data_IF_904165280678
#
_entry.id   IF_904165280678
#
_cell.length_a   1.000
_cell.length_b   1.000
_cell.length_c   1.000
_cell.angle_alpha   90.00
_cell.angle_beta   90.00
_cell.angle_gamma   90.00
#
_symmetry.space_group_name_H-M   'P 1'
#
loop_
_entity.id
_entity.type
_entity.pdbx_description
1 polymer ?
#
# COMPACT_ATOMS: atom_id res chain seq x y z
N UNK A 1 -47.65 35.61 79.36
CA UNK A 1 -47.21 34.87 77.96
C UNK A 1 -45.07 35.01 77.95
N UNK A 2 -44.37 35.48 78.92
CA UNK A 2 -43.39 35.22 78.16
C UNK A 2 -42.32 34.34 78.85
N UNK A 3 -43.51 33.46 79.85
CA UNK A 3 -42.82 31.73 80.14
C UNK A 3 -43.07 31.12 78.53
N UNK A 4 -44.06 30.79 77.96
CA UNK A 4 -44.06 30.09 77.17
C UNK A 4 -43.25 30.57 75.98
N UNK A 5 -42.28 32.15 75.91
CA UNK A 5 -42.08 32.61 74.42
C UNK A 5 -40.32 31.84 75.06
N UNK A 6 -40.25 31.94 75.95
CA UNK A 6 -38.59 31.11 76.90
C UNK A 6 -38.64 29.79 76.24
N UNK A 7 -39.70 29.05 76.17
CA UNK A 7 -39.74 27.48 76.60
C UNK A 7 -39.01 27.32 74.38
N UNK A 8 -40.05 27.73 74.03
CA UNK A 8 -40.10 28.17 72.35
C UNK A 8 -38.74 28.25 71.86
N UNK A 9 -38.08 29.08 72.29
CA UNK A 9 -36.69 29.91 72.32
C UNK A 9 -35.63 28.89 72.82
N UNK A 10 -35.54 28.07 73.90
CA UNK A 10 -34.81 27.11 73.92
C UNK A 10 -34.62 26.11 73.52
N UNK A 11 -36.04 25.71 73.13
CA UNK A 11 -36.27 24.55 72.41
C UNK A 11 -35.30 24.59 70.71
N UNK A 12 -35.33 25.68 70.10
CA UNK A 12 -34.75 26.20 68.87
C UNK A 12 -33.72 26.00 69.24
N UNK A 13 -32.92 26.75 70.21
CA UNK A 13 -31.41 26.49 70.22
C UNK A 13 -30.84 25.32 70.17
N UNK A 14 -31.53 23.99 70.89
CA UNK A 14 -31.49 22.93 71.07
C UNK A 14 -31.04 22.21 69.46
N UNK A 15 -31.99 22.46 69.01
CA UNK A 15 -31.63 21.54 67.55
C UNK A 15 -30.83 22.20 66.29
N UNK A 16 -30.34 23.22 66.62
CA UNK A 16 -29.49 23.71 65.98
C UNK A 16 -27.86 23.23 65.32
N UNK A 17 -27.26 22.88 66.18
CA UNK A 17 -26.29 22.30 66.29
C UNK A 17 -25.55 20.66 65.44
N UNK A 18 -27.73 19.96 65.43
CA UNK A 18 -27.56 19.10 64.66
C UNK A 18 -27.40 18.59 63.16
N UNK A 19 -28.46 20.11 62.30
CA UNK A 19 -28.19 20.47 61.72
C UNK A 19 -27.45 20.81 60.54
N UNK A 20 -26.61 21.18 61.52
CA UNK A 20 -25.04 21.98 60.99
C UNK A 20 -24.33 20.96 60.83
N UNK A 21 -24.44 20.19 61.35
CA UNK A 21 -23.35 19.16 61.18
C UNK A 21 -23.77 17.85 59.67
N UNK A 22 -25.05 17.87 59.71
CA UNK A 22 -25.52 17.24 59.03
C UNK A 22 -25.28 17.58 57.47
N UNK A 23 -25.79 19.42 57.26
CA UNK A 23 -25.23 19.61 55.84
C UNK A 23 -23.69 19.78 55.40
N UNK A 24 -22.87 20.12 56.85
CA UNK A 24 -21.59 19.64 56.04
C UNK A 24 -20.96 19.04 56.03
N UNK A 25 -21.31 17.74 56.37
CA UNK A 25 -20.95 16.00 55.74
C UNK A 25 -21.88 16.03 54.63
N UNK A 26 -23.08 15.50 54.13
CA UNK A 26 -23.68 16.37 53.18
C UNK A 26 -22.75 16.54 51.94
N UNK A 27 -22.30 17.97 52.11
CA UNK A 27 -21.56 18.55 51.42
C UNK A 27 -19.75 17.96 50.79
N UNK A 28 -19.42 17.11 51.98
CA UNK A 28 -17.94 16.40 52.11
C UNK A 28 -18.17 15.53 51.36
N UNK A 29 -19.19 14.33 51.08
CA UNK A 29 -19.60 13.64 50.24
C UNK A 29 -20.07 13.84 48.53
N UNK A 30 -20.83 14.47 48.48
CA UNK A 30 -20.47 15.00 47.46
C UNK A 30 -19.40 15.98 46.75
N UNK A 31 -18.52 16.52 47.22
CA UNK A 31 -17.42 16.61 47.05
C UNK A 31 -16.45 16.17 46.54
N UNK A 32 -16.42 14.62 47.47
CA UNK A 32 -15.79 13.46 47.22
C UNK A 32 -16.78 12.53 46.24
N UNK A 33 -17.81 12.40 45.35
CA UNK A 33 -18.55 11.68 44.46
C UNK A 33 -17.73 12.95 43.20
N UNK A 34 -17.93 14.44 43.17
CA UNK A 34 -17.42 15.24 42.21
C UNK A 34 -15.92 14.22 42.06
N UNK A 35 -15.13 14.68 42.92
CA UNK A 35 -13.53 13.99 42.05
C UNK A 35 -13.47 12.69 42.13
N UNK A 36 -14.31 11.48 42.39
CA UNK A 36 -14.57 10.66 42.29
C UNK A 36 -14.82 10.43 40.37
N UNK A 37 -15.74 11.22 40.28
CA UNK A 37 -16.27 11.19 38.60
C UNK A 37 -15.32 12.14 37.86
N UNK A 38 -15.06 12.93 38.46
CA UNK A 38 -13.38 13.83 37.52
C UNK A 38 -12.37 12.78 36.95
N UNK A 39 -12.16 12.54 38.07
CA UNK A 39 -10.89 11.11 38.32
C UNK A 39 -11.76 9.60 36.86
N UNK A 40 -12.45 9.27 37.16
CA UNK A 40 -12.94 8.39 36.12
C UNK A 40 -13.42 8.84 34.62
N UNK A 41 -13.36 10.75 34.77
CA UNK A 41 -13.66 11.24 32.86
C UNK A 41 -12.41 11.13 32.62
N UNK A 42 -11.41 11.81 33.70
CA UNK A 42 -9.82 11.88 33.43
C UNK A 42 -9.42 10.77 32.52
N UNK A 43 -9.93 9.68 33.14
CA UNK A 43 -9.11 8.40 32.49
C UNK A 43 -9.85 8.03 31.33
N UNK A 44 -11.24 8.01 31.61
CA UNK A 44 -11.83 7.98 30.51
C UNK A 44 -11.61 8.51 28.88
N UNK A 45 -10.85 9.93 29.09
CA UNK A 45 -10.52 11.01 27.97
C UNK A 45 -8.53 10.13 27.66
N UNK A 46 -8.27 9.84 28.71
CA UNK A 46 -7.13 9.26 28.67
C UNK A 46 -7.25 7.86 27.51
N UNK A 47 -7.88 7.38 27.66
CA UNK A 47 -8.50 5.61 26.72
C UNK A 47 -8.70 5.99 25.69
N UNK A 48 -9.87 7.54 25.09
CA UNK A 48 -9.96 7.54 24.11
C UNK A 48 -8.70 8.26 23.13
N UNK A 49 -8.05 9.25 24.02
CA UNK A 49 -6.74 9.48 23.36
C UNK A 49 -5.89 8.77 22.76
N UNK A 50 -5.63 7.54 23.90
CA UNK A 50 -4.79 6.54 23.30
C UNK A 50 -5.31 5.38 22.51
N UNK A 51 -6.89 5.61 22.53
CA UNK A 51 -7.36 4.48 21.29
C UNK A 51 -7.33 5.34 20.00
N UNK A 52 -7.22 6.58 19.57
CA UNK A 52 -7.57 7.58 18.58
C UNK A 52 -6.01 7.59 18.37
N UNK A 53 -4.96 7.49 19.19
CA UNK A 53 -3.71 7.25 18.46
C UNK A 53 -2.93 5.79 17.49
N UNK A 54 -4.16 4.86 18.58
CA UNK A 54 -3.40 3.81 17.85
C UNK A 54 -4.49 3.30 16.62
N UNK A 55 -5.62 4.16 16.10
CA UNK A 55 -6.34 4.26 15.13
C UNK A 55 -5.71 5.48 14.18
N UNK A 56 -4.98 5.89 14.59
CA UNK A 56 -4.10 7.23 13.66
C UNK A 56 -2.85 6.25 13.28
N UNK A 57 -2.27 5.59 14.05
CA UNK A 57 -1.00 4.62 13.43
C UNK A 57 -1.67 3.84 12.83
N UNK A 58 -2.25 2.90 12.91
CA UNK A 58 -2.98 1.60 11.97
C UNK A 58 -3.17 2.56 10.54
N UNK A 59 -3.75 3.57 10.94
CA UNK A 59 -4.29 4.07 9.43
C UNK A 59 -3.06 5.09 8.65
N UNK A 60 -1.52 5.48 9.13
CA UNK A 60 -1.06 5.46 8.76
C UNK A 60 0.07 4.44 8.25
N UNK A 61 -0.43 3.20 8.64
CA UNK A 61 0.66 2.05 8.44
C UNK A 61 -0.48 1.53 7.05
N UNK A 62 -1.95 1.65 6.73
CA UNK A 62 -2.48 0.86 5.99
C UNK A 62 -2.34 1.37 4.91
N UNK A 63 -2.10 3.72 4.54
CA UNK A 63 -1.34 4.14 4.26
C UNK A 63 -0.23 3.79 3.52
N UNK A 64 0.81 3.44 4.37
CA UNK A 64 1.91 2.97 3.52
C UNK A 64 2.02 2.02 2.84
N UNK A 65 1.09 0.69 3.41
CA UNK A 65 0.96 -0.44 2.52
C UNK A 65 0.42 -0.09 1.11
N UNK A 66 -0.98 0.74 1.20
CA UNK A 66 -1.48 0.71 -0.08
C UNK A 66 -0.65 1.61 -1.36
N UNK A 67 0.53 2.49 -1.05
CA UNK A 67 0.87 3.31 -1.70
C UNK A 67 2.41 2.48 -2.16
N UNK A 68 2.77 1.27 -1.37
CA UNK A 68 3.81 0.15 -1.46
C UNK A 68 2.97 -0.38 -2.50
N UNK A 69 2.00 -0.80 -2.58
CA UNK A 69 1.16 -1.83 -3.31
C UNK A 69 1.09 -1.07 -4.93
N UNK A 70 0.33 0.06 -4.66
CA UNK A 70 0.20 1.24 -5.88
C UNK A 70 1.71 1.22 -6.42
N UNK A 71 3.02 1.38 -6.32
CA UNK A 71 4.04 1.46 -6.79
C UNK A 71 4.29 -0.04 -7.59
N UNK A 72 4.17 -1.06 -6.43
CA UNK A 72 4.51 -2.66 -7.16
C UNK A 72 3.73 -2.90 -8.31
N UNK A 73 2.07 -2.31 -8.19
CA UNK A 73 1.35 -2.45 -9.51
C UNK A 73 1.87 -1.44 -10.83
N UNK A 74 1.98 -0.49 -10.44
CA UNK A 74 2.41 0.33 -11.49
C UNK A 74 4.18 -0.12 -12.36
N UNK A 75 5.40 -0.55 -11.29
CA UNK A 75 6.21 -1.36 -11.42
C UNK A 75 5.80 -2.71 -12.56
N UNK A 76 5.19 -3.45 -12.13
CA UNK A 76 4.29 -4.81 -13.17
C UNK A 76 3.82 -4.19 -13.99
N UNK A 77 3.21 -3.26 -14.24
CA UNK A 77 2.65 -2.90 -15.43
C UNK A 77 3.59 -2.72 -16.68
N UNK A 78 4.59 -1.41 -15.99
CA UNK A 78 5.51 -1.52 -16.86
C UNK A 78 6.16 -2.21 -17.51
N UNK A 79 6.79 -3.31 -16.73
CA UNK A 79 7.43 -4.01 -16.70
C UNK A 79 6.73 -4.82 -18.16
N UNK A 80 5.56 -5.38 -18.33
CA UNK A 80 4.64 -6.39 -18.52
C UNK A 80 4.34 -4.82 -19.92
N UNK A 81 4.13 -3.49 -20.19
CA UNK A 81 4.02 -2.95 -21.36
C UNK A 81 5.50 -3.22 -22.08
N UNK A 82 6.79 -3.00 -21.38
CA UNK A 82 7.81 -3.00 -21.99
C UNK A 82 7.86 -4.47 -22.60
N UNK A 83 8.28 -5.52 -21.90
CA UNK A 83 7.56 -7.18 -22.71
C UNK A 83 7.26 -7.52 -24.00
N UNK A 84 5.68 -6.46 -24.19
CA UNK A 84 5.11 -7.00 -25.32
C UNK A 84 5.75 -5.53 -26.51
N UNK A 85 6.19 -4.48 -26.23
CA UNK A 85 7.17 -3.74 -27.03
C UNK A 85 8.22 -4.45 -27.61
N UNK A 86 8.95 -5.06 -26.77
CA UNK A 86 10.15 -6.10 -26.90
C UNK A 86 9.98 -7.16 -28.45
N UNK A 87 8.84 -7.55 -27.78
CA UNK A 87 8.27 -8.92 -28.42
C UNK A 87 7.86 -8.44 -30.14
N UNK A 88 7.04 -7.60 -29.76
CA UNK A 88 6.58 -6.84 -30.95
C UNK A 88 7.93 -6.18 -31.81
N UNK A 89 8.89 -5.60 -31.40
CA UNK A 89 10.11 -5.17 -31.87
C UNK A 89 11.23 -6.51 -32.38
N UNK A 90 11.39 -7.36 -32.04
CA UNK A 90 11.80 -8.65 -32.29
C UNK A 90 11.11 -9.73 -33.33
N UNK A 91 9.83 -9.48 -33.42
CA UNK A 91 8.79 -9.97 -34.32
C UNK A 91 9.16 -9.23 -35.61
N UNK A 92 9.12 -8.14 -35.42
CA UNK A 92 9.75 -6.86 -36.79
C UNK A 92 11.22 -7.07 -37.33
N UNK A 93 11.85 -7.39 -36.50
CA UNK A 93 13.29 -7.90 -36.79
C UNK A 93 13.69 -9.03 -37.33
N UNK A 94 12.73 -10.18 -37.20
CA UNK A 94 12.81 -10.93 -37.85
C UNK A 94 12.16 -11.27 -39.31
N UNK A 95 10.97 -11.08 -39.15
CA UNK A 95 10.44 -10.67 -40.51
C UNK A 95 11.20 -9.81 -41.16
N UNK A 96 11.88 -8.62 -40.88
CA UNK A 96 13.12 -8.06 -41.56
C UNK A 96 14.35 -8.83 -41.77
N UNK A 97 15.04 -9.63 -41.39
CA UNK A 97 15.61 -10.90 -41.04
C UNK A 97 15.18 -11.76 -42.38
N UNK A 98 14.29 -12.21 -42.10
CA UNK A 98 13.79 -12.98 -42.97
C UNK A 98 14.14 -12.66 -45.14
N UNK A 99 13.47 -11.22 -44.87
CA UNK A 99 13.07 -10.50 -46.24
C UNK A 99 14.58 -10.40 -46.62
N UNK A 100 15.57 -10.01 -45.60
CA UNK A 100 16.94 -9.92 -46.39
C UNK A 100 17.87 -11.25 -46.23
N UNK A 101 17.40 -12.44 -46.03
CA UNK A 101 17.98 -13.79 -46.59
C UNK A 101 17.49 -14.04 -47.39
N UNK A 102 15.82 -13.97 -47.54
CA UNK A 102 15.37 -14.30 -49.26
C UNK A 102 15.95 -13.54 -50.31
N UNK A 103 16.20 -11.82 -49.96
CA UNK A 103 16.99 -11.04 -51.18
C UNK A 103 18.44 -11.68 -51.26
N UNK A 104 18.97 -12.19 -50.39
CA UNK A 104 20.93 -12.29 -50.50
C UNK A 104 20.74 -13.68 -51.46
N UNK A 105 19.41 -14.88 -51.01
CA UNK A 105 19.59 -16.19 -51.54
C UNK A 105 19.27 -15.86 -53.00
N UNK A 106 17.83 -15.04 -53.77
CA UNK A 106 18.02 -14.31 -55.03
C UNK A 106 18.93 -13.74 -55.59
N UNK A 107 19.72 -13.08 -55.12
CA UNK A 107 20.87 -12.27 -55.69
C UNK A 107 21.83 -13.55 -56.05
N UNK A 108 22.14 -14.21 -55.02
CA UNK A 108 23.39 -15.53 -55.51
C UNK A 108 22.85 -16.40 -56.46
N UNK A 109 21.35 -16.66 -56.41
CA UNK A 109 21.18 -17.50 -57.85
C UNK A 109 20.53 -17.02 -59.03
N UNK A 110 20.41 -15.49 -59.01
CA UNK A 110 20.93 -14.64 -59.71
C UNK A 110 21.70 -14.69 -60.86
N UNK A 111 23.09 -14.43 -59.97
CA UNK A 111 24.33 -14.64 -60.37
C UNK A 111 25.36 -13.08 -60.95
N UNK A 112 23.92 -12.16 -60.64
CA UNK A 112 24.35 -10.95 -61.03
C UNK A 112 24.83 -9.56 -60.42
N UNK A 113 25.09 -10.25 -58.97
CA UNK A 113 25.47 -9.48 -58.03
C UNK A 113 26.83 -9.64 -57.95
N UNK A 114 27.52 -8.38 -57.67
CA UNK A 114 29.35 -8.74 -57.18
C UNK A 114 29.50 -9.40 -55.79
N UNK A 115 30.89 -9.59 -55.82
CA UNK A 115 31.30 -10.00 -54.03
C UNK A 115 30.72 -9.02 -53.26
N UNK A 116 31.63 -7.88 -53.08
CA UNK A 116 30.73 -6.73 -52.75
C UNK A 116 30.15 -6.19 -52.22
N UNK A 117 28.68 -6.33 -53.84
CA UNK A 117 26.84 -6.41 -52.86
C UNK A 117 26.76 -7.41 -52.20
N UNK A 118 26.89 -8.34 -52.08
CA UNK A 118 26.65 -9.74 -51.23
C UNK A 118 27.21 -9.98 -50.03
N UNK A 119 28.53 -9.34 -49.84
CA UNK A 119 29.01 -9.35 -48.59
C UNK A 119 28.10 -7.79 -47.64
N UNK A 120 28.10 -6.94 -48.45
CA UNK A 120 27.10 -5.58 -47.79
C UNK A 120 26.18 -6.29 -47.58
N UNK A 121 25.13 -7.20 -48.68
CA UNK A 121 24.15 -7.71 -47.53
C UNK A 121 23.66 -8.41 -46.65
N UNK A 122 25.08 -9.69 -46.48
CA UNK A 122 24.98 -10.42 -45.50
C UNK A 122 25.24 -9.28 -44.12
N UNK A 123 26.30 -8.53 -43.98
CA UNK A 123 26.76 -7.20 -43.08
C UNK A 123 25.30 -6.36 -42.44
N UNK A 124 24.51 -6.41 -43.51
CA UNK A 124 23.22 -6.26 -43.05
C UNK A 124 22.29 -7.19 -42.19
N UNK A 125 22.33 -8.20 -42.85
CA UNK A 125 21.49 -9.88 -42.33
C UNK A 125 22.31 -9.47 -40.55
N UNK A 126 23.38 -10.02 -40.69
CA UNK A 126 24.27 -9.92 -39.38
C UNK A 126 23.35 -8.58 -37.75
N UNK A 127 23.31 -7.45 -38.74
CA UNK A 127 23.27 -6.26 -38.01
C UNK A 127 21.76 -6.67 -37.62
N UNK A 128 20.97 -7.08 -38.02
CA UNK A 128 19.53 -7.59 -37.78
C UNK A 128 19.53 -8.76 -37.04
N UNK A 129 20.49 -9.35 -37.38
CA UNK A 129 20.52 -10.50 -36.31
C UNK A 129 20.62 -10.20 -34.87
N UNK A 130 21.84 -8.89 -34.88
CA UNK A 130 21.87 -8.42 -33.62
C UNK A 130 20.83 -7.85 -32.88
N UNK A 131 20.20 -7.35 -33.59
CA UNK A 131 18.57 -6.49 -33.38
C UNK A 131 17.49 -7.74 -32.79
N UNK A 132 17.77 -8.44 -33.48
CA UNK A 132 16.89 -9.80 -32.93
C UNK A 132 17.37 -10.24 -31.16
N UNK A 133 18.28 -10.20 -31.21
CA UNK A 133 19.40 -10.81 -30.04
C UNK A 133 19.05 -10.10 -29.39
N UNK A 134 19.50 -8.95 -29.24
CA UNK A 134 18.74 -7.50 -28.28
C UNK A 134 17.53 -7.36 -28.13
N UNK A 135 16.44 -7.70 -28.86
CA UNK A 135 15.72 -8.03 -28.50
C UNK A 135 14.75 -9.13 -27.49
N UNK A 136 15.27 -10.30 -28.03
CA UNK A 136 15.56 -11.42 -26.80
C UNK A 136 15.83 -11.35 -25.27
N UNK A 137 17.40 -10.41 -25.26
CA UNK A 137 17.41 -10.00 -24.07
C UNK A 137 16.75 -9.03 -23.49
N UNK A 138 16.11 -8.30 -23.91
CA UNK A 138 15.50 -7.33 -23.78
C UNK A 138 13.82 -8.15 -22.42
N UNK A 139 13.28 -8.89 -23.36
CA UNK A 139 12.20 -9.65 -23.22
C UNK A 139 12.26 -10.32 -21.66
N UNK A 140 13.72 -11.29 -21.48
CA UNK A 140 14.24 -12.07 -20.49
C UNK A 140 14.63 -11.00 -19.38
N UNK A 141 15.00 -9.74 -19.69
CA UNK A 141 15.22 -9.01 -18.49
C UNK A 141 13.74 -8.54 -18.14
N UNK A 142 12.75 -8.06 -19.10
CA UNK A 142 11.20 -7.62 -18.46
C UNK A 142 10.19 -9.27 -18.03
N UNK A 143 10.46 -10.03 -17.90
CA UNK A 143 10.32 -11.38 -17.88
C UNK A 143 10.54 -11.23 -15.87
N UNK A 144 12.33 -11.05 -16.14
CA UNK A 144 12.56 -11.12 -14.67
C UNK A 144 11.96 -9.88 -13.62
N UNK A 145 11.47 -8.78 -14.56
CA UNK A 145 11.31 -7.60 -13.74
C UNK A 145 9.35 -7.87 -13.42
N UNK A 146 8.66 -8.64 -14.23
CA UNK A 146 7.66 -9.26 -13.85
C UNK A 146 7.74 -9.68 -12.79
N UNK A 147 8.43 -11.13 -12.98
CA UNK A 147 8.66 -12.18 -11.62
C UNK A 147 8.64 -11.70 -10.46
N UNK A 148 9.77 -10.49 -9.97
CA UNK A 148 10.13 -9.94 -9.14
C UNK A 148 8.80 -9.14 -8.54
N UNK A 149 7.94 -8.27 -9.38
CA UNK A 149 6.75 -7.32 -8.97
C UNK A 149 5.37 -8.49 -8.83
N UNK A 150 5.57 -9.69 -9.33
CA UNK A 150 4.25 -10.46 -8.94
C UNK A 150 4.82 -10.69 -7.62
N UNK A 151 3.11 -10.89 -6.74
CA UNK A 151 3.16 -11.86 -5.87
C UNK A 151 2.81 -13.27 -5.88
N UNK A 152 3.40 -14.20 -4.59
CA UNK A 152 3.15 -15.27 -4.34
C UNK A 152 1.81 -16.02 -4.77
N UNK A 153 0.84 -15.55 -4.31
CA UNK A 153 -0.87 -15.51 -4.87
C UNK A 153 -0.59 -15.76 -6.71
N UNK A 154 -0.50 -14.45 -7.37
CA UNK A 154 -0.40 -14.33 -8.51
C UNK A 154 0.13 -15.04 -9.45
N UNK A 155 1.94 -15.19 -8.77
CA UNK A 155 2.76 -16.75 -9.35
C UNK A 155 1.91 -17.88 -9.43
N UNK A 156 1.00 -18.30 -8.36
CA UNK A 156 0.69 -19.55 -8.11
C UNK A 156 -0.67 -20.03 -8.92
N UNK A 157 -1.78 -18.14 -9.40
CA UNK A 157 -2.68 -18.87 -9.93
C UNK A 157 -1.83 -19.26 -11.65
N UNK A 158 -0.68 -18.33 -12.03
CA UNK A 158 -0.35 -19.10 -13.38
C UNK A 158 0.87 -19.98 -13.42
N UNK A 159 0.83 -20.49 -12.70
CA UNK A 159 1.38 -21.94 -12.45
C UNK A 159 0.20 -23.04 -13.18
N UNK A 160 0.65 -24.15 -14.10
CA UNK A 160 -0.62 -24.98 -14.42
C UNK A 160 -0.65 -25.84 -13.50
N UNK A 161 -1.94 -26.02 -13.49
CA UNK A 161 -2.12 -26.87 -11.94
C UNK A 161 -1.35 -28.30 -12.92
N UNK A 162 -0.54 -28.44 -11.75
CA UNK A 162 0.12 -30.17 -12.04
C UNK A 162 -0.46 -30.84 -11.72
N UNK A 163 -1.49 -31.55 -12.36
CA UNK A 163 -2.70 -32.84 -12.20
C UNK A 163 -1.79 -33.55 -11.49
N UNK A 164 -2.13 -33.66 -10.00
CA UNK A 164 -2.27 -34.92 -9.11
C UNK A 164 -2.56 -36.15 -9.77
#
# INVERSE_FOLDING_TARGET
>A
MKLRLCILIFSLILICPVVSVFAQELSKEELAEQKRLDKVEKQRLAQLKSEEKKLQAELKQEQAILKAEQKRVANLEKAQKNHDKSLTAKGKAELKLSKQKLALEKAIQKGKKTDADLAKMELNIKKTEIAVQQAEMNIQRYLRDIDRFMTEEEKQRLRPAVDN
#
